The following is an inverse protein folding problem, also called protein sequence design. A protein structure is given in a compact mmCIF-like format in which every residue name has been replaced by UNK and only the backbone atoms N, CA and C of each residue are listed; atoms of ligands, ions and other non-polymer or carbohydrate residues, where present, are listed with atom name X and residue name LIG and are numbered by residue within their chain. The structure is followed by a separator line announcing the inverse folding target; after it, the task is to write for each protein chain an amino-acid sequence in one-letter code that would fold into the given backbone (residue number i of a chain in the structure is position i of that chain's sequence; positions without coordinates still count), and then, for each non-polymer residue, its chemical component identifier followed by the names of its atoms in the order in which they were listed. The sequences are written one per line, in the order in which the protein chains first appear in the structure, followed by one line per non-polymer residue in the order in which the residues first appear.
data_IF_362289032352
#
_entry.id   IF_362289032352
#
_cell.length_a   1.000
_cell.length_b   1.000
_cell.length_c   1.000
_cell.angle_alpha   90.00
_cell.angle_beta   90.00
_cell.angle_gamma   90.00
#
_symmetry.space_group_name_H-M   'P 1'
#
loop_
_entity.id
_entity.type
_entity.pdbx_description
1 polymer ?
#
# COMPACT_ATOMS: atom_id res chain seq x y z
N UNK A 1 -2.69 14.02 8.20
CA UNK A 1 -3.91 12.97 9.36
C UNK A 1 -2.63 12.25 10.11
N UNK A 2 -2.92 11.77 11.06
CA UNK A 2 -2.43 11.17 12.62
C UNK A 2 -2.75 9.56 11.52
N UNK A 3 -1.49 8.81 11.43
CA UNK A 3 -2.13 6.99 11.16
C UNK A 3 -2.57 6.63 11.95
N UNK A 4 -1.96 6.83 13.06
CA UNK A 4 -1.95 6.36 14.61
C UNK A 4 -3.65 6.17 15.61
N UNK A 5 -4.07 7.48 15.02
CA UNK A 5 -5.35 7.27 15.21
C UNK A 5 -6.55 6.94 14.55
N UNK A 6 -6.07 6.03 13.34
CA UNK A 6 -6.83 5.24 12.60
C UNK A 6 -6.77 3.68 12.51
N UNK A 7 -5.74 3.36 13.59
CA UNK A 7 -5.47 1.82 14.06
C UNK A 7 -6.86 1.03 14.29
N UNK A 8 -6.90 -0.28 13.80
CA UNK A 8 -8.02 -0.82 14.10
C UNK A 8 -7.32 -1.81 15.17
N UNK A 9 -8.30 -2.28 16.06
CA UNK A 9 -8.11 -2.84 17.67
C UNK A 9 -8.62 -4.74 16.90
N UNK A 10 -7.00 -5.59 16.81
CA UNK A 10 -7.27 -6.71 16.53
C UNK A 10 -7.01 -7.55 17.85
N UNK A 11 -6.25 -6.79 18.86
CA UNK A 11 -5.69 -7.13 20.04
C UNK A 11 -6.36 -8.43 20.74
N UNK A 12 -7.72 -7.99 20.72
CA UNK A 12 -8.46 -9.26 21.46
C UNK A 12 -9.61 -10.19 20.68
N UNK A 13 -8.78 -10.15 19.12
CA UNK A 13 -9.87 -10.84 18.54
C UNK A 13 -8.66 -12.31 18.44
N UNK A 14 -9.32 -13.07 18.20
CA UNK A 14 -8.91 -15.03 18.19
C UNK A 14 -8.54 -15.08 16.96
N UNK A 15 -7.21 -16.16 16.70
CA UNK A 15 -6.73 -16.33 15.65
C UNK A 15 -7.71 -17.10 14.60
N UNK A 16 -8.34 -17.83 14.88
CA UNK A 16 -9.47 -18.13 14.08
C UNK A 16 -10.78 -17.33 13.87
N UNK A 17 -10.82 -16.01 14.05
CA UNK A 17 -11.39 -14.96 14.01
C UNK A 17 -10.41 -14.45 13.37
N UNK A 18 -9.52 -14.00 13.23
CA UNK A 18 -8.55 -13.01 12.30
C UNK A 18 -9.05 -12.97 10.89
N UNK A 19 -8.71 -13.73 10.38
CA UNK A 19 -9.44 -14.33 8.64
C UNK A 19 -10.96 -13.49 8.60
N UNK A 20 -12.01 -14.14 8.59
CA UNK A 20 -13.12 -13.43 8.85
C UNK A 20 -13.31 -12.16 8.80
N UNK A 21 -13.00 -11.83 10.38
CA UNK A 21 -13.07 -10.20 10.62
C UNK A 21 -12.39 -9.61 10.08
N UNK A 22 -10.88 -10.01 9.79
CA UNK A 22 -10.11 -8.88 8.36
C UNK A 22 -10.25 -8.70 7.43
N UNK A 23 -11.10 -10.22 6.24
CA UNK A 23 -11.93 -9.76 5.32
C UNK A 23 -13.08 -8.68 5.46
N UNK A 24 -14.11 -9.10 6.39
CA UNK A 24 -15.33 -8.39 6.79
C UNK A 24 -14.49 -6.61 6.94
N UNK A 25 -13.58 -6.55 7.46
CA UNK A 25 -12.72 -4.92 7.47
C UNK A 25 -12.21 -4.50 6.23
N UNK A 26 -11.94 -5.22 5.73
CA UNK A 26 -11.15 -4.99 4.14
C UNK A 26 -12.43 -4.88 3.10
N UNK A 27 -13.33 -5.66 3.31
CA UNK A 27 -15.01 -5.62 2.66
C UNK A 27 -15.02 -3.69 2.92
N UNK A 28 -15.38 -3.62 4.06
CA UNK A 28 -15.97 -2.59 4.45
C UNK A 28 -15.38 -1.50 4.24
N UNK A 29 -13.81 -1.16 4.33
CA UNK A 29 -13.39 0.21 3.81
C UNK A 29 -12.88 -0.08 2.18
N UNK A 30 -13.27 -0.79 1.26
CA UNK A 30 -12.43 -1.07 0.09
C UNK A 30 -13.44 -1.04 -1.12
N UNK A 31 -14.46 -2.13 -0.69
CA UNK A 31 -15.36 -2.66 -1.58
C UNK A 31 -16.80 -2.11 -1.46
N UNK A 32 -17.07 -1.35 -2.87
CA UNK A 32 -17.83 -0.25 -3.00
C UNK A 32 -18.68 -0.78 -4.02
N UNK A 33 -18.13 -1.67 -4.90
CA UNK A 33 -19.51 -2.53 -5.86
C UNK A 33 -19.12 -3.95 -6.02
N UNK A 34 -19.67 -4.81 -4.53
CA UNK A 34 -19.54 -5.67 -4.63
C UNK A 34 -18.15 -6.78 -4.32
N UNK A 35 -17.71 -7.73 -5.37
CA UNK A 35 -16.07 -8.15 -5.25
C UNK A 35 -15.20 -6.97 -5.29
N UNK A 36 -15.46 -6.04 -5.60
CA UNK A 36 -14.30 -4.70 -5.83
C UNK A 36 -14.49 -3.18 -5.46
N UNK A 37 -13.93 -2.48 -5.38
CA UNK A 37 -13.97 -1.31 -4.91
C UNK A 37 -13.55 -0.17 -5.90
N UNK A 38 -13.72 1.04 -6.44
CA UNK A 38 -13.31 2.23 -6.73
C UNK A 38 -12.96 3.22 -6.33
N UNK A 39 -11.96 3.42 -5.82
CA UNK A 39 -11.33 4.82 -4.78
C UNK A 39 -10.37 5.96 -5.97
N UNK A 40 -10.01 7.20 -5.34
CA UNK A 40 -8.90 8.20 -6.23
C UNK A 40 -7.63 8.13 -5.59
N UNK A 41 -6.74 8.34 -6.14
CA UNK A 41 -5.30 8.60 -5.69
C UNK A 41 -4.97 9.91 -5.82
N UNK A 42 -3.96 10.69 -5.10
CA UNK A 42 -3.63 12.26 -4.71
C UNK A 42 -3.74 13.05 -6.16
N UNK A 43 -3.72 12.63 -7.20
CA UNK A 43 -3.05 13.21 -8.23
C UNK A 43 -4.63 12.70 -9.57
N UNK A 44 -5.54 12.04 -8.14
CA UNK A 44 -7.37 12.02 -9.32
C UNK A 44 -7.44 11.00 -9.98
N UNK A 45 -5.74 9.92 -9.97
CA UNK A 45 -6.25 8.06 -10.84
C UNK A 45 -7.45 7.58 -10.12
N UNK A 46 -7.96 6.67 -11.09
CA UNK A 46 -8.72 6.02 -10.03
C UNK A 46 -7.60 4.59 -9.41
N UNK A 47 -8.08 4.11 -8.11
CA UNK A 47 -7.27 2.80 -7.67
C UNK A 47 -8.15 1.52 -7.84
N UNK A 48 -8.46 0.95 -7.95
CA UNK A 48 -9.31 -0.35 -7.63
C UNK A 48 -8.66 -1.51 -6.73
N UNK A 49 -10.10 -1.65 -5.76
CA UNK A 49 -9.20 -2.71 -4.68
C UNK A 49 -10.53 -3.92 -5.52
N UNK A 50 -9.62 -5.00 -5.45
CA UNK A 50 -10.39 -6.23 -5.41
C UNK A 50 -10.59 -7.43 -4.30
N UNK A 51 -11.18 -7.62 -4.11
CA UNK A 51 -11.75 -8.71 -3.12
C UNK A 51 -10.54 -10.03 -3.06
N UNK A 52 -9.83 -10.42 -3.93
CA UNK A 52 -8.89 -11.35 -4.35
C UNK A 52 -7.61 -10.66 -3.58
N UNK A 53 -6.96 -9.87 -3.56
CA UNK A 53 -6.29 -9.10 -2.87
C UNK A 53 -5.54 -8.82 -1.64
N UNK A 54 -6.78 -9.39 -0.95
CA UNK A 54 -6.97 -9.59 1.13
C UNK A 54 -5.70 -10.15 0.94
N UNK A 55 -6.10 -11.78 -0.02
CA UNK A 55 -4.63 -12.75 0.89
C UNK A 55 -3.50 -12.21 0.30
N UNK A 56 -3.53 -11.30 -0.77
CA UNK A 56 -2.10 -10.90 -1.04
C UNK A 56 -1.22 -10.14 -0.24
N UNK A 57 -2.15 -9.02 0.62
CA UNK A 57 -1.81 -7.80 0.98
C UNK A 57 -1.47 -8.34 2.57
N UNK A 58 -2.51 -9.07 3.12
CA UNK A 58 -2.51 -9.19 4.53
C UNK A 58 -1.78 -10.78 4.99
N UNK A 59 -1.67 -11.57 4.03
CA UNK A 59 -0.86 -12.95 4.51
C UNK A 59 0.65 -12.69 4.81
N UNK A 60 1.21 -13.21 5.13
CA UNK A 60 2.79 -13.35 5.63
C UNK A 60 3.33 -14.45 4.26
N UNK A 61 4.14 -13.55 3.41
CA UNK A 61 4.68 -14.67 2.26
C UNK A 61 5.75 -15.28 3.19
N UNK A 62 6.26 -16.39 3.01
CA UNK A 62 6.86 -17.26 3.77
C UNK A 62 7.94 -17.08 3.58
N UNK A 63 8.95 -16.36 4.75
CA UNK A 63 10.15 -16.54 4.73
C UNK A 63 10.99 -18.03 4.78
N UNK A 64 11.91 -18.44 3.35
CA UNK A 64 12.61 -19.49 3.68
C UNK A 64 13.23 -19.86 4.38
N UNK A 65 13.36 -18.75 5.66
CA UNK A 65 14.38 -19.03 6.98
C UNK A 65 13.24 -19.37 7.89
N UNK A 66 12.05 -18.86 8.04
CA UNK A 66 11.39 -19.05 9.48
C UNK A 66 10.89 -20.77 9.50
N UNK A 67 11.01 -21.56 10.57
CA UNK A 67 10.48 -23.00 11.00
C UNK A 67 8.87 -22.69 11.35
N UNK A 68 8.47 -21.47 11.74
CA UNK A 68 7.22 -21.60 12.17
C UNK A 68 6.53 -21.06 10.57
N UNK A 69 5.73 -22.08 9.92
CA UNK A 69 5.06 -22.30 8.97
C UNK A 69 3.77 -21.42 9.34
N UNK A 70 3.73 -20.51 10.15
CA UNK A 70 2.05 -19.70 10.21
C UNK A 70 1.77 -19.08 8.93
N UNK A 71 1.47 -19.96 7.67
CA UNK A 71 0.94 -19.56 6.41
C UNK A 71 -0.58 -19.18 6.22
N UNK A 72 -1.28 -19.92 7.36
CA UNK A 72 -2.67 -19.84 7.45
C UNK A 72 -3.29 -18.65 8.16
N UNK A 73 -2.49 -17.43 8.90
CA UNK A 73 -2.94 -16.89 9.76
C UNK A 73 -2.58 -15.20 8.90
N UNK A 74 -3.52 -14.25 8.60
CA UNK A 74 -3.18 -12.54 8.14
C UNK A 74 -2.37 -12.54 9.43
N UNK A 75 -1.08 -11.39 8.83
CA UNK A 75 -0.37 -10.57 9.82
C UNK A 75 -1.23 -9.53 10.41
N UNK A 76 -1.88 -9.44 11.99
CA UNK A 76 -2.13 -8.95 12.76
C UNK A 76 -1.65 -7.67 12.48
N UNK A 77 -0.44 -6.94 12.49
CA UNK A 77 -0.51 -5.76 12.61
C UNK A 77 -0.68 -5.03 10.89
N UNK A 78 -0.63 -5.97 10.32
CA UNK A 78 -1.18 -5.53 8.91
C UNK A 78 -2.71 -5.27 8.71
N UNK A 79 -3.66 -5.86 9.58
CA UNK A 79 -4.49 -5.94 9.51
C UNK A 79 -4.80 -4.74 10.04
N UNK A 80 -4.42 -4.34 11.44
CA UNK A 80 -4.26 -3.10 12.59
C UNK A 80 -4.24 -1.64 11.21
N UNK A 81 -2.86 -1.83 10.60
CA UNK A 81 -2.96 -0.78 9.68
C UNK A 81 -3.76 -0.82 8.42
N UNK A 82 -4.75 -1.78 8.38
CA UNK A 82 -5.53 -1.53 6.63
C UNK A 82 -6.63 -0.10 6.60
N UNK A 83 -6.50 0.56 7.54
CA UNK A 83 -7.12 1.99 7.15
C UNK A 83 -6.05 3.37 7.03
N UNK A 84 -4.42 2.60 6.66
CA UNK A 84 -3.41 3.62 6.87
C UNK A 84 -3.46 4.11 5.11
N UNK A 85 -4.21 2.99 4.26
CA UNK A 85 -3.99 2.67 3.04
C UNK A 85 -4.42 3.50 2.18
N UNK A 86 -5.79 4.19 2.46
CA UNK A 86 -6.63 5.28 1.60
C UNK A 86 -6.10 6.17 2.10
N UNK A 87 -5.55 6.78 3.01
CA UNK A 87 -5.52 8.48 3.45
C UNK A 87 -3.82 8.14 2.38
N UNK A 88 -3.39 7.55 2.92
CA UNK A 88 -1.79 7.33 2.07
C UNK A 88 -1.66 7.20 0.69
N UNK A 89 -3.06 6.74 -0.39
CA UNK A 89 -2.98 6.89 -1.30
C UNK A 89 -3.58 8.20 -1.67
N UNK A 90 -4.13 8.95 -1.01
CA UNK A 90 -4.57 10.17 -1.58
C UNK A 90 -3.94 11.44 -1.05
N UNK A 91 -2.99 11.21 -0.06
CA UNK A 91 -1.78 12.46 0.10
C UNK A 91 -2.31 13.08 0.84
N UNK A 92 -3.35 12.15 2.07
CA UNK A 92 -3.72 13.15 3.37
C UNK A 92 -2.86 12.83 4.29
N UNK A 93 -1.59 12.20 4.13
CA UNK A 93 -0.50 11.72 4.89
C UNK A 93 0.71 13.07 4.96
N UNK A 94 0.99 13.32 6.27
CA UNK A 94 1.94 14.50 6.10
C UNK A 94 3.31 13.94 5.83
N UNK A 95 4.03 14.48 5.10
CA UNK A 95 5.28 13.86 4.19
C UNK A 95 5.69 12.75 4.09
N UNK A 96 4.42 12.07 3.86
CA UNK A 96 4.46 11.20 2.51
C UNK A 96 4.76 10.87 1.30
N UNK A 97 4.82 10.26 0.60
CA UNK A 97 5.47 10.47 -0.66
C UNK A 97 4.71 9.36 -1.53
N UNK A 98 4.99 9.29 -2.96
CA UNK A 98 4.71 8.19 -4.28
C UNK A 98 5.29 8.74 -5.47
N UNK A 99 5.86 7.18 -5.40
CA UNK A 99 6.91 7.09 -6.69
C UNK A 99 6.76 5.97 -7.66
N UNK A 100 7.30 6.61 -8.76
CA UNK A 100 7.40 5.29 -9.91
C UNK A 100 8.60 4.10 -9.51
N UNK A 101 8.20 3.35 -9.48
CA UNK A 101 9.48 2.16 -8.94
C UNK A 101 9.45 0.79 -10.39
N UNK A 102 10.48 0.88 -11.34
CA UNK A 102 10.41 -0.14 -12.09
C UNK A 102 10.15 -1.31 -11.58
N UNK A 103 8.98 -2.33 -12.75
CA UNK A 103 8.68 -3.38 -12.23
C UNK A 103 9.69 -4.27 -12.16
N UNK A 104 9.63 -5.05 -10.80
CA UNK A 104 10.47 -6.19 -10.86
C UNK A 104 10.83 -7.47 -12.00
N UNK A 105 9.37 -7.73 -12.40
CA UNK A 105 9.43 -8.57 -13.77
C UNK A 105 9.99 -7.86 -15.37
N UNK A 106 10.40 -6.60 -15.13
CA UNK A 106 11.50 -5.97 -16.21
C UNK A 106 10.72 -4.68 -16.74
N UNK A 107 11.55 -4.58 -17.31
CA UNK A 107 11.71 -2.94 -17.85
C UNK A 107 10.68 -2.50 -19.07
N UNK A 108 10.44 -3.41 -19.71
CA UNK A 108 9.18 -3.47 -20.57
C UNK A 108 7.52 -3.14 -20.07
N UNK A 109 7.42 -2.95 -18.74
CA UNK A 109 6.03 -2.97 -17.89
C UNK A 109 6.37 -1.60 -17.72
N UNK A 110 4.71 -1.12 -17.39
CA UNK A 110 4.72 0.18 -16.74
C UNK A 110 5.20 -0.04 -15.35
N UNK A 111 5.60 1.35 -14.82
CA UNK A 111 6.06 1.08 -13.59
C UNK A 111 4.90 0.75 -12.37
N UNK A 112 5.07 0.53 -11.68
CA UNK A 112 4.64 0.43 -10.39
C UNK A 112 4.50 2.32 -9.50
N UNK A 113 3.43 2.00 -8.69
CA UNK A 113 3.68 3.31 -7.77
C UNK A 113 3.83 2.37 -6.33
N UNK A 114 4.40 3.28 -6.11
CA UNK A 114 4.71 2.94 -4.40
C UNK A 114 4.70 4.78 -3.68
N UNK A 115 3.71 4.47 -2.40
CA UNK A 115 3.22 5.30 -1.43
C UNK A 115 3.87 4.25 -0.50
N UNK A 116 4.87 5.35 0.42
CA UNK A 116 5.62 5.74 1.32
C UNK A 116 4.97 6.49 2.85
N UNK A 117 5.04 6.11 3.93
CA UNK A 117 4.83 6.70 5.09
C UNK A 117 6.00 6.66 5.72
N UNK A 118 7.15 7.59 6.09
CA UNK A 118 8.35 7.47 6.21
C UNK A 118 8.62 7.28 7.39
N UNK A 119 7.58 8.42 8.20
CA UNK A 119 7.81 7.83 9.89
C UNK A 119 7.40 6.85 10.32
N UNK A 120 6.36 6.58 9.89
CA UNK A 120 5.90 4.37 10.06
C UNK A 120 6.50 3.93 9.58
N UNK A 121 7.46 3.93 8.70
CA UNK A 121 8.32 2.94 8.04
C UNK A 121 7.52 1.95 6.94
N UNK A 122 6.08 2.58 6.78
CA UNK A 122 4.84 2.04 5.98
C UNK A 122 4.97 1.83 4.32
N UNK A 123 4.43 1.05 3.83
CA UNK A 123 4.35 1.36 2.31
C UNK A 123 2.74 0.56 1.54
N UNK A 124 2.88 1.45 0.79
CA UNK A 124 1.42 0.73 -0.41
C UNK A 124 1.92 0.84 -1.67
N UNK A 125 1.58 -0.47 -2.27
CA UNK A 125 1.82 -0.66 -4.06
C UNK A 125 0.85 -1.24 -4.69
N UNK A 126 0.55 -0.01 -6.05
CA UNK A 126 -0.25 -0.57 -6.29
C UNK A 126 0.58 -0.21 -7.69
N UNK A 127 -0.15 -1.44 -9.04
CA UNK A 127 -0.08 -1.76 -10.29
C UNK A 127 -0.39 -1.15 -11.27
N UNK A 128 -0.38 -0.78 -11.66
CA UNK A 128 -0.66 -0.30 -13.22
C UNK A 128 -1.76 -1.25 -14.13
N UNK A 129 -2.90 -0.70 -14.15
CA UNK A 129 -3.79 -1.71 -15.30
C UNK A 129 -3.87 -1.38 -16.81
N UNK A 130 -4.16 -2.09 -17.42
CA UNK A 130 -3.85 -2.22 -18.88
C UNK A 130 -5.13 -1.08 -19.25
N UNK A 131 -6.41 -1.14 -18.68
CA UNK A 131 -7.24 0.25 -18.90
C UNK A 131 -6.82 1.44 -18.53
N UNK A 132 -6.10 1.82 -17.94
CA UNK A 132 -5.31 2.78 -17.47
C UNK A 132 -5.66 2.94 -16.02
N UNK A 133 -5.36 3.59 -15.06
CA UNK A 133 -5.55 4.03 -13.64
C UNK A 133 -4.78 2.83 -12.70
N UNK A 134 -4.87 2.52 -11.48
CA UNK A 134 -4.27 1.59 -10.66
C UNK A 134 -4.90 0.57 -10.09
N UNK A 135 -4.02 -0.64 -9.54
CA UNK A 135 -4.87 -1.81 -8.57
C UNK A 135 -4.05 -1.48 -7.61
N UNK A 136 -4.60 -1.87 -6.69
CA UNK A 136 -3.93 -2.07 -5.41
C UNK A 136 -3.43 -3.59 -5.43
N UNK A 137 -1.97 -3.55 -5.12
CA UNK A 137 -1.15 -5.00 -5.04
C UNK A 137 -0.73 -5.68 -3.16
N UNK A 138 -0.39 -4.27 -2.71
CA UNK A 138 0.00 -5.02 -1.33
C UNK A 138 0.52 -4.08 -0.46
N UNK A 139 0.17 -3.53 0.96
CA UNK A 139 0.71 -2.84 1.93
C UNK A 139 1.49 -3.57 2.88
N UNK A 140 2.67 -3.31 3.48
CA UNK A 140 3.07 -3.59 4.81
C UNK A 140 4.40 -2.89 5.35
N UNK A 141 4.76 -3.15 6.65
CA UNK A 141 5.69 -2.52 7.31
C UNK A 141 7.30 -2.96 6.44
N UNK A 142 8.01 -2.18 6.77
CA UNK A 142 9.63 -1.86 6.29
C UNK A 142 10.44 -2.02 7.51
N UNK A 143 11.63 -2.98 7.63
CA UNK A 143 12.60 -2.65 8.15
C UNK A 143 13.04 -1.54 8.64
N UNK A 144 13.66 -0.98 7.51
CA UNK A 144 14.39 0.77 7.79
C UNK A 144 13.91 1.75 6.58
N UNK A 145 13.68 2.97 6.22
CA UNK A 145 14.01 4.04 5.76
C UNK A 145 15.31 3.54 4.24
N UNK A 146 16.20 3.38 4.99
CA UNK A 146 17.37 2.71 4.17
C UNK A 146 17.09 1.60 2.98
N UNK A 147 16.08 1.09 3.43
CA UNK A 147 15.85 -0.71 3.02
C UNK A 147 14.97 -0.08 1.90
N UNK A 148 13.60 0.75 1.91
CA UNK A 148 12.84 1.45 1.19
C UNK A 148 14.12 2.39 -0.33
N UNK A 149 14.72 2.82 0.33
CA UNK A 149 15.55 3.84 -0.69
C UNK A 149 16.32 3.24 -1.58
N UNK A 150 16.97 1.97 -1.06
CA UNK A 150 18.32 1.19 -1.57
C UNK A 150 17.43 -0.21 -2.67
N UNK A 151 16.33 -0.61 -1.90
CA UNK A 151 15.69 -1.59 -2.65
C UNK A 151 14.18 -0.96 -3.23
N UNK A 152 13.82 -0.18 -3.09
CA UNK A 152 12.42 -0.04 -4.03
C UNK A 152 12.70 1.04 -4.62
N UNK A 153 13.34 2.21 -4.24
CA UNK A 153 12.99 3.42 -4.62
C UNK A 153 14.38 3.96 -5.84
N UNK A 154 15.02 2.73 -5.84
CA UNK A 154 16.55 2.58 -6.28
C UNK A 154 16.37 2.20 -7.98
N UNK A 155 16.26 3.45 -8.90
CA UNK A 155 16.35 3.50 -10.02
C UNK A 155 14.76 4.39 -10.75
N UNK A 156 13.36 4.53 -9.59
CA UNK A 156 12.47 4.88 -9.57
C UNK A 156 12.82 6.35 -9.49
N UNK A 157 11.35 7.18 -10.27
CA UNK A 157 11.24 8.63 -9.73
C UNK A 157 9.91 9.18 -9.02
N UNK A 158 10.65 10.50 -8.54
CA UNK A 158 9.18 10.33 -7.31
C UNK A 158 8.26 11.59 -8.17
N UNK A 159 6.99 11.44 -7.71
CA UNK A 159 6.05 11.61 -8.45
C UNK A 159 5.03 12.59 -7.22
N UNK A 160 5.47 12.34 -6.26
CA UNK A 160 4.48 12.70 -5.14
C UNK A 160 5.62 13.33 -4.07
N UNK A 161 5.52 14.57 -3.14
CA UNK A 161 4.83 15.60 -3.54
C UNK A 161 5.70 16.06 -5.08
N UNK A 162 4.78 16.83 -5.84
CA UNK A 162 5.44 17.42 -6.92
C UNK A 162 5.95 17.89 -6.59
N UNK A 163 7.22 18.48 -7.20
CA UNK A 163 8.48 19.75 -6.92
C UNK A 163 7.93 20.46 -7.86
N UNK A 164 7.55 21.76 -7.11
CA UNK A 164 7.60 23.35 -7.50
C UNK A 164 8.27 23.21 -9.34
N UNK A 165 7.63 23.51 -9.78
CA UNK A 165 8.31 23.58 -11.09
C UNK A 165 9.49 24.74 -10.88
N UNK A 166 10.19 24.93 -11.25
CA UNK A 166 11.27 25.67 -11.22
C UNK A 166 10.70 26.84 -11.79
N UNK A 167 10.11 28.60 -11.35
CA UNK A 167 9.91 29.78 -11.64
C UNK A 167 11.45 29.98 -12.45
N UNK A 168 11.21 29.32 -14.04
CA UNK A 168 12.11 30.26 -14.54
C UNK A 168 12.14 31.32 -14.60
N UNK A 169 12.92 32.93 -14.61
CA UNK A 169 12.32 34.18 -14.35
C UNK A 169 12.29 34.79 -15.57
N UNK A 170 11.60 34.90 -16.30
CA UNK A 170 11.18 35.48 -17.73
C UNK A 170 11.82 36.98 -17.10
N UNK A 171 13.55 37.04 -18.14
CA UNK A 171 14.53 37.91 -17.79
C UNK A 171 13.60 39.18 -19.41
#
# INVERSE_FOLDING_TARGET
MDLNAIILDFSAVPDEELDPQGQAAYRFHYLNRGKYGIHTSHDGEEVIFHEDQFGHAFFDKPDKKSLIKRRDLPDERRLERMRWIGPLIRGEVAGSECWHVPSPTGRRRPPNRLYIAWNQLYVVWLEPRQLGGWKFSSAYDVVSARYIREKYCRGGGKIWPVKPAKVVPRD
#
